data_IF_392200308100
#
_entry.id   IF_392200308100
#
_cell.length_a   1.000
_cell.length_b   1.000
_cell.length_c   1.000
_cell.angle_alpha   90.00
_cell.angle_beta   90.00
_cell.angle_gamma   90.00
#
_symmetry.space_group_name_H-M   'P 1'
#
loop_
_entity.id
_entity.type
_entity.pdbx_description
1 polymer ?
#
# COMPACT_ATOMS: atom_id res chain seq x y z
N UNK A 1 -21.16 -65.96 5.88
CA UNK A 1 -20.86 -65.13 4.55
C UNK A 1 -19.24 -64.58 5.12
N UNK A 2 -18.18 -64.79 4.14
CA UNK A 2 -16.71 -64.67 4.45
C UNK A 2 -16.60 -63.65 3.85
N UNK A 3 -16.50 -62.45 4.27
CA UNK A 3 -15.91 -60.97 3.77
C UNK A 3 -14.57 -61.36 3.95
N UNK A 4 -14.09 -61.11 3.05
CA UNK A 4 -12.36 -60.72 2.73
C UNK A 4 -12.77 -59.43 1.93
N UNK A 5 -11.42 -58.70 3.02
CA UNK A 5 -11.54 -57.48 3.09
C UNK A 5 -10.32 -57.15 2.19
N UNK A 6 -9.64 -56.61 1.08
CA UNK A 6 -8.96 -56.37 0.41
C UNK A 6 -8.60 -55.02 0.35
N UNK A 7 -7.31 -54.53 -0.03
CA UNK A 7 -6.51 -53.52 0.07
C UNK A 7 -6.88 -52.62 -1.47
N UNK A 8 -6.94 -51.78 -2.22
CA UNK A 8 -7.30 -51.26 -3.09
C UNK A 8 -6.36 -49.73 -2.77
N UNK A 9 -5.18 -50.01 -3.84
CA UNK A 9 -4.58 -48.82 -4.42
C UNK A 9 -5.78 -47.81 -4.82
N UNK A 10 -5.56 -46.01 -3.97
CA UNK A 10 -6.61 -44.82 -4.47
C UNK A 10 -5.10 -44.18 -5.54
N UNK A 11 -5.29 -43.72 -6.52
CA UNK A 11 -4.05 -43.21 -6.91
C UNK A 11 -4.26 -41.83 -7.19
N UNK A 12 -3.45 -40.71 -5.68
CA UNK A 12 -3.62 -39.83 -5.23
C UNK A 12 -2.62 -38.42 -6.35
N UNK A 13 -3.25 -37.58 -6.24
CA UNK A 13 -2.26 -36.43 -7.12
C UNK A 13 -0.93 -35.96 -6.25
N UNK A 14 -0.16 -36.06 -7.63
CA UNK A 14 0.98 -35.59 -6.64
C UNK A 14 1.35 -34.51 -6.17
N UNK A 15 2.13 -33.94 -5.28
CA UNK A 15 2.67 -32.64 -4.32
C UNK A 15 3.98 -32.06 -4.86
N UNK A 16 4.05 -30.47 -5.18
CA UNK A 16 5.11 -29.93 -5.37
C UNK A 16 5.14 -28.89 -4.88
N UNK A 17 6.33 -28.32 -3.94
CA UNK A 17 6.51 -27.62 -2.57
C UNK A 17 7.81 -27.04 -2.98
N UNK A 18 7.14 -25.36 -3.67
CA UNK A 18 7.91 -24.43 -3.50
C UNK A 18 8.47 -23.63 -2.59
N UNK A 19 9.03 -24.09 -1.94
CA UNK A 19 9.46 -23.11 -0.93
C UNK A 19 10.65 -21.80 -1.07
N UNK A 20 10.46 -20.02 -0.83
CA UNK A 20 11.27 -19.41 -1.12
C UNK A 20 11.32 -18.60 0.02
N UNK A 21 12.85 -18.29 0.55
CA UNK A 21 13.20 -17.01 1.39
C UNK A 21 13.29 -15.71 0.42
N UNK A 22 12.34 -14.88 0.61
CA UNK A 22 12.63 -13.29 0.26
C UNK A 22 13.79 -12.47 0.82
N UNK A 23 14.32 -12.85 2.07
CA UNK A 23 15.28 -11.73 3.04
C UNK A 23 16.38 -11.16 1.87
N UNK A 24 16.24 -10.09 2.07
CA UNK A 24 16.75 -9.06 0.85
C UNK A 24 16.86 -9.23 -0.59
N UNK A 25 15.77 -9.92 -1.14
CA UNK A 25 15.15 -10.32 -2.46
C UNK A 25 13.64 -9.22 -2.80
N UNK A 26 14.57 -8.71 -3.95
CA UNK A 26 13.37 -7.84 -4.88
C UNK A 26 12.25 -8.99 -4.88
N UNK A 27 11.23 -8.10 -5.60
CA UNK A 27 9.79 -8.98 -6.24
C UNK A 27 10.28 -9.78 -7.52
N UNK A 28 10.82 -9.53 -8.59
CA UNK A 28 11.37 -9.73 -9.65
C UNK A 28 12.70 -11.05 -9.29
N UNK A 29 13.36 -10.98 -8.26
CA UNK A 29 14.55 -11.76 -7.89
C UNK A 29 13.64 -12.99 -7.51
N UNK A 30 12.25 -13.08 -6.28
CA UNK A 30 11.75 -13.85 -6.00
C UNK A 30 10.59 -14.85 -7.03
N UNK A 31 10.28 -13.49 -8.14
CA UNK A 31 9.76 -14.58 -9.86
C UNK A 31 10.49 -15.40 -10.06
N UNK A 32 12.10 -14.70 -10.47
CA UNK A 32 13.09 -15.50 -11.23
C UNK A 32 12.98 -16.50 -10.62
N UNK A 33 13.78 -16.73 -8.95
CA UNK A 33 13.71 -17.74 -8.10
C UNK A 33 12.60 -19.16 -8.07
N UNK A 34 11.18 -18.59 -8.65
CA UNK A 34 10.48 -19.37 -8.59
C UNK A 34 10.36 -20.28 -9.91
N UNK A 35 10.59 -19.45 -11.29
CA UNK A 35 10.84 -19.57 -12.56
C UNK A 35 11.87 -20.68 -12.84
N UNK A 36 12.66 -20.69 -12.09
CA UNK A 36 13.99 -21.33 -12.09
C UNK A 36 13.82 -22.71 -11.23
N UNK A 37 12.54 -22.26 -10.68
CA UNK A 37 12.56 -24.34 -9.96
C UNK A 37 11.27 -24.54 -10.64
N UNK A 38 11.18 -24.27 -11.50
CA UNK A 38 9.75 -24.75 -12.40
C UNK A 38 10.16 -25.59 -13.89
N UNK A 39 11.05 -24.80 -14.16
CA UNK A 39 11.96 -24.19 -15.99
C UNK A 39 11.85 -25.88 -16.09
N UNK A 40 12.23 -26.77 -15.60
CA UNK A 40 12.63 -28.67 -16.11
C UNK A 40 11.95 -29.14 -15.72
N UNK A 41 10.91 -28.76 -15.45
CA UNK A 41 9.70 -29.90 -14.94
C UNK A 41 7.87 -29.46 -15.49
N UNK A 42 7.60 -30.86 -15.36
CA UNK A 42 6.14 -30.79 -15.69
C UNK A 42 5.12 -31.57 -14.40
N UNK A 43 3.98 -30.71 -14.23
CA UNK A 43 3.13 -30.78 -13.14
C UNK A 43 1.82 -31.58 -13.64
N UNK A 44 1.96 -32.64 -14.25
CA UNK A 44 0.96 -33.50 -14.49
C UNK A 44 0.19 -34.05 -13.73
N UNK A 45 -1.14 -34.11 -13.52
CA UNK A 45 -1.69 -34.26 -11.69
C UNK A 45 -0.85 -34.09 -10.94
N UNK A 46 -0.84 -32.60 -10.49
CA UNK A 46 0.40 -32.34 -9.59
C UNK A 46 -0.51 -30.99 -9.31
N UNK A 47 -0.72 -30.95 -7.45
CA UNK A 47 -1.01 -29.63 -6.73
C UNK A 47 0.13 -29.55 -6.56
N UNK A 48 0.62 -27.93 -6.54
CA UNK A 48 1.01 -27.01 -6.31
C UNK A 48 1.47 -26.14 -5.03
N UNK A 49 2.12 -25.74 -4.48
CA UNK A 49 1.85 -25.26 -2.97
C UNK A 49 3.11 -24.30 -3.35
N UNK A 50 2.93 -22.91 -3.15
CA UNK A 50 4.15 -21.76 -3.26
C UNK A 50 4.02 -21.05 -1.85
N UNK A 51 4.81 -21.14 -1.41
CA UNK A 51 5.16 -20.77 0.18
C UNK A 51 6.53 -19.53 0.07
N UNK A 52 6.04 -18.38 -0.30
CA UNK A 52 7.12 -17.18 0.20
C UNK A 52 6.98 -16.60 1.56
N UNK A 53 7.95 -16.20 2.10
CA UNK A 53 8.35 -15.82 3.98
C UNK A 53 9.52 -15.20 3.55
N UNK A 54 9.59 -14.27 4.75
CA UNK A 54 10.40 -13.01 4.77
C UNK A 54 10.30 -11.73 4.11
N UNK A 55 11.48 -11.00 4.37
CA UNK A 55 11.67 -9.53 4.23
C UNK A 55 12.19 -9.34 3.45
N UNK A 56 11.43 -8.86 1.79
CA UNK A 56 11.81 -8.26 0.68
C UNK A 56 12.35 -6.75 0.77
N UNK A 57 13.97 -6.65 -0.20
CA UNK A 57 14.44 -5.59 0.33
C UNK A 57 13.97 -3.94 -0.30
N UNK A 58 12.88 -4.17 -0.86
CA UNK A 58 12.14 -2.96 -2.10
C UNK A 58 11.15 -3.71 -2.42
N UNK A 59 9.83 -2.80 -2.95
CA UNK A 59 8.62 -3.02 -3.35
C UNK A 59 7.69 -3.80 -2.32
N UNK A 60 6.35 -4.03 -2.83
CA UNK A 60 5.53 -5.11 -2.20
C UNK A 60 5.13 -5.80 -2.53
N UNK A 61 4.97 -7.28 -1.62
CA UNK A 61 4.21 -8.29 -2.04
C UNK A 61 3.40 -8.38 -3.26
N UNK A 62 2.58 -7.80 -3.56
CA UNK A 62 1.74 -7.50 -4.64
C UNK A 62 2.54 -7.10 -6.11
N UNK A 63 3.72 -6.85 -5.94
CA UNK A 63 4.68 -6.41 -7.48
C UNK A 63 4.96 -7.73 -7.60
N UNK A 64 5.10 -8.85 -7.16
CA UNK A 64 5.26 -10.38 -7.35
C UNK A 64 4.19 -10.78 -8.64
N UNK A 65 4.52 -10.82 -9.83
CA UNK A 65 3.61 -11.39 -10.53
C UNK A 65 3.59 -12.87 -10.76
N UNK A 66 3.03 -13.66 -9.42
CA UNK A 66 1.89 -14.62 -9.41
C UNK A 66 0.91 -14.88 -10.55
N UNK A 67 0.09 -13.91 -11.41
CA UNK A 67 -0.32 -14.47 -12.34
C UNK A 67 0.15 -15.07 -13.05
N UNK A 68 1.38 -14.39 -13.80
CA UNK A 68 2.49 -15.31 -14.78
C UNK A 68 3.06 -16.70 -14.58
N UNK A 69 3.13 -16.19 -13.30
CA UNK A 69 3.80 -17.84 -12.68
C UNK A 69 2.63 -19.13 -12.75
N UNK A 70 1.77 -18.65 -12.33
CA UNK A 70 0.11 -19.47 -12.22
C UNK A 70 -0.11 -20.12 -13.78
N UNK A 71 -0.35 -19.00 -14.62
CA UNK A 71 -0.07 -19.13 -16.16
C UNK A 71 0.78 -20.16 -16.36
N UNK A 72 2.39 -19.70 -16.33
CA UNK A 72 3.15 -21.09 -16.42
C UNK A 72 3.04 -22.59 -15.98
N UNK A 73 2.62 -22.35 -14.68
CA UNK A 73 2.43 -23.69 -13.97
C UNK A 73 0.91 -24.58 -14.29
N UNK A 74 -0.26 -24.11 -15.19
CA UNK A 74 -0.91 -24.06 -15.55
C UNK A 74 -1.39 -24.66 -17.17
N UNK A 75 -0.16 -24.07 -17.60
CA UNK A 75 0.43 -24.46 -19.38
C UNK A 75 1.35 -25.68 -18.96
N UNK A 76 1.82 -25.92 -17.65
CA UNK A 76 2.51 -27.41 -17.57
C UNK A 76 2.14 -28.70 -16.65
N UNK A 77 0.97 -28.67 -16.90
CA UNK A 77 -0.27 -29.28 -16.70
C UNK A 77 -0.28 -29.34 -14.89
N UNK A 78 -0.64 -28.38 -14.53
CA UNK A 78 -0.58 -27.95 -12.57
C UNK A 78 -1.83 -28.43 -12.88
N UNK A 79 -2.07 -29.35 -11.74
CA UNK A 79 -3.87 -29.34 -11.34
C UNK A 79 -4.56 -28.60 -10.30
N UNK A 80 -3.76 -27.82 -9.73
CA UNK A 80 -3.87 -26.85 -8.76
C UNK A 80 -2.47 -26.35 -8.20
N UNK A 81 -2.92 -24.83 -8.06
CA UNK A 81 -2.00 -24.04 -7.98
C UNK A 81 -2.21 -23.37 -6.30
N UNK A 82 -1.88 -22.97 -5.47
CA UNK A 82 -2.09 -22.49 -4.01
C UNK A 82 -0.92 -22.07 -3.64
N UNK A 83 -0.66 -20.58 -3.47
CA UNK A 83 0.28 -19.80 -3.09
C UNK A 83 0.01 -19.01 -1.31
N UNK A 84 1.14 -18.90 -0.38
CA UNK A 84 0.79 -18.63 0.83
C UNK A 84 2.23 -17.64 0.81
N UNK A 85 1.49 -16.52 1.02
CA UNK A 85 2.68 -14.96 1.26
C UNK A 85 2.20 -14.59 2.46
N UNK A 86 1.87 -15.26 3.63
CA UNK A 86 1.68 -14.49 5.18
C UNK A 86 2.49 -14.12 5.59
N UNK A 87 3.83 -14.64 5.30
CA UNK A 87 4.78 -14.22 6.21
C UNK A 87 5.73 -13.48 5.32
N UNK A 88 5.16 -13.16 4.15
CA UNK A 88 6.44 -12.23 3.55
C UNK A 88 5.76 -10.81 3.97
N UNK A 89 6.72 -9.94 3.87
CA UNK A 89 6.63 -8.64 4.27
C UNK A 89 8.28 -7.97 3.66
N UNK A 90 7.86 -6.71 3.37
CA UNK A 90 8.63 -5.58 3.05
C UNK A 90 9.41 -5.05 3.94
N UNK A 91 10.88 -4.68 3.80
CA UNK A 91 11.71 -3.82 4.48
C UNK A 91 11.09 -2.70 3.93
N UNK A 92 10.05 -2.25 4.58
CA UNK A 92 9.67 -0.49 4.94
C UNK A 92 11.09 0.03 4.82
N UNK A 93 11.93 0.65 3.48
CA UNK A 93 12.99 1.31 3.45
C UNK A 93 12.02 2.29 5.00
N UNK A 94 13.22 2.96 5.70
CA UNK A 94 12.57 4.41 6.39
C UNK A 94 12.58 4.91 5.65
N UNK A 95 11.22 4.77 5.00
CA UNK A 95 10.35 6.11 4.65
C UNK A 95 10.52 6.78 6.11
N UNK A 96 11.28 7.86 6.49
CA UNK A 96 11.80 8.39 7.38
C UNK A 96 10.58 8.63 8.32
N UNK A 97 10.17 8.15 9.21
CA UNK A 97 9.42 7.78 10.73
C UNK A 97 8.84 9.24 10.66
N UNK A 98 8.57 10.04 10.19
CA UNK A 98 7.30 11.52 9.97
C UNK A 98 6.31 10.41 10.36
N UNK A 99 6.42 10.62 12.11
CA UNK A 99 5.76 10.47 12.90
C UNK A 99 4.06 9.80 12.79
N UNK A 100 3.36 9.25 13.92
CA UNK A 100 2.31 9.44 13.74
C UNK A 100 1.77 10.70 14.45
N UNK A 101 1.72 11.61 13.37
CA UNK A 101 1.63 12.86 13.59
C UNK A 101 0.50 13.05 13.06
N UNK A 102 -0.83 13.55 13.80
CA UNK A 102 -1.55 13.51 13.88
C UNK A 102 -2.27 14.24 12.22
N UNK A 103 -3.56 14.68 11.91
CA UNK A 103 -3.75 15.08 10.75
C UNK A 103 -3.46 17.14 10.93
N UNK A 104 -3.17 17.35 11.59
CA UNK A 104 -2.54 18.81 12.57
C UNK A 104 -1.50 18.78 12.15
N UNK A 105 -0.40 17.66 12.12
CA UNK A 105 1.07 17.35 12.14
C UNK A 105 1.56 17.31 10.59
N UNK A 106 0.53 16.22 9.75
CA UNK A 106 0.87 16.45 8.20
C UNK A 106 0.60 17.45 7.85
N UNK A 107 -0.39 18.31 8.03
CA UNK A 107 -0.53 19.41 7.64
C UNK A 107 0.28 20.95 7.86
N UNK A 108 1.15 20.93 9.25
CA UNK A 108 2.19 22.05 10.11
C UNK A 108 3.03 21.53 9.06
N UNK A 109 3.45 20.01 9.02
CA UNK A 109 4.71 19.61 8.20
C UNK A 109 5.06 19.94 6.56
N UNK A 110 3.51 19.73 5.83
CA UNK A 110 2.96 20.70 4.62
C UNK A 110 3.31 21.66 4.39
N UNK A 111 2.78 22.41 5.15
CA UNK A 111 2.91 24.21 5.39
C UNK A 111 4.47 24.84 5.37
N UNK A 112 5.07 23.98 6.25
CA UNK A 112 6.42 24.49 6.79
C UNK A 112 7.31 23.95 5.02
N UNK A 113 7.39 22.95 4.40
CA UNK A 113 7.64 22.85 3.28
C UNK A 113 7.29 23.71 1.98
N UNK A 114 6.59 24.37 1.81
CA UNK A 114 5.88 25.12 1.42
C UNK A 114 6.34 26.97 1.83
N UNK A 115 6.70 26.96 2.91
CA UNK A 115 6.85 28.75 2.85
C UNK A 115 8.05 28.84 2.47
N UNK A 116 7.89 30.19 1.49
CA UNK A 116 8.15 31.08 1.13
C UNK A 116 8.94 30.64 -0.57
N UNK A 117 8.19 29.86 -0.68
CA UNK A 117 8.40 28.63 -2.44
C UNK A 117 7.73 30.37 -3.14
N UNK A 118 6.87 30.96 -2.85
CA UNK A 118 6.54 32.07 -3.62
C UNK A 118 6.91 33.44 -2.87
N UNK A 119 7.78 34.11 -3.53
CA UNK A 119 8.58 35.79 -2.98
C UNK A 119 7.60 36.87 -3.35
N UNK A 120 6.29 36.96 -2.09
CA UNK A 120 6.31 37.43 -1.56
C UNK A 120 6.21 38.79 -1.02
N UNK A 121 6.48 40.32 -1.45
CA UNK A 121 7.24 41.24 -0.91
C UNK A 121 6.84 41.29 -0.15
N UNK A 122 7.28 41.70 1.34
CA UNK A 122 7.19 41.77 2.75
C UNK A 122 6.17 41.09 3.98
N UNK A 123 6.19 39.61 2.99
CA UNK A 123 5.78 38.11 4.09
C UNK A 123 7.05 37.09 4.74
N UNK A 124 6.89 37.25 5.72
CA UNK A 124 8.34 36.90 6.31
C UNK A 124 7.91 35.45 6.36
N UNK A 125 8.27 34.25 6.71
CA UNK A 125 8.06 32.72 7.17
C UNK A 125 6.94 32.72 8.33
N UNK A 126 7.31 33.49 8.95
CA UNK A 126 6.37 33.40 10.39
C UNK A 126 5.15 33.81 10.16
N UNK A 127 5.18 35.11 9.51
CA UNK A 127 3.52 35.88 8.92
C UNK A 127 2.92 34.83 7.96
N UNK A 128 3.68 34.43 7.29
CA UNK A 128 3.24 33.32 5.89
C UNK A 128 2.38 31.69 6.82
N UNK A 129 3.17 31.72 7.55
CA UNK A 129 2.79 30.45 8.27
C UNK A 129 1.44 30.66 8.99
N UNK A 130 1.45 32.03 9.53
CA UNK A 130 0.23 32.23 10.55
C UNK A 130 -1.07 32.76 9.85
N UNK A 131 -0.70 33.36 8.62
CA UNK A 131 -1.50 33.94 7.51
C UNK A 131 -2.56 32.35 6.88
N UNK A 132 -1.37 31.32 6.46
CA UNK A 132 -1.79 30.03 6.12
C UNK A 132 -2.79 29.53 6.98
N UNK A 133 -2.40 29.10 8.48
CA UNK A 133 -3.15 28.59 9.25
C UNK A 133 -4.26 29.05 9.58
N UNK A 134 -4.40 30.16 9.66
CA UNK A 134 -6.06 31.82 9.96
C UNK A 134 -6.71 31.44 8.64
N UNK A 135 -6.43 31.32 7.12
CA UNK A 135 -7.42 31.05 6.10
C UNK A 135 -7.98 29.45 6.31
N UNK A 136 -7.11 28.65 6.37
CA UNK A 136 -7.26 27.45 6.71
C UNK A 136 -8.45 27.22 7.55
N UNK A 137 -8.41 27.32 8.52
CA UNK A 137 -9.39 27.72 9.79
C UNK A 137 -10.83 28.01 9.58
N UNK A 138 -10.54 29.55 8.75
CA UNK A 138 -11.41 30.19 8.39
C UNK A 138 -12.58 29.38 7.19
N UNK A 139 -12.12 29.02 6.26
CA UNK A 139 -12.30 28.27 5.07
C UNK A 139 -13.02 27.28 5.28
N UNK A 140 -12.92 26.56 6.71
CA UNK A 140 -13.28 25.35 7.02
C UNK A 140 -14.77 26.06 7.86
N UNK A 141 -14.87 26.79 8.23
CA UNK A 141 -15.99 27.15 9.09
C UNK A 141 -17.32 26.81 8.28
N UNK A 142 -18.12 26.07 8.73
CA UNK A 142 -19.62 25.70 8.67
C UNK A 142 -20.52 26.82 8.95
N UNK A 143 -21.55 26.86 7.94
CA UNK A 143 -22.66 27.74 8.40
C UNK A 143 -23.66 27.39 9.65
N UNK A 144 -23.32 28.66 10.44
CA UNK A 144 -24.74 28.19 11.75
C UNK A 144 -25.89 27.97 11.65
N UNK A 145 -26.55 26.99 12.32
CA UNK A 145 -27.91 26.96 12.45
C UNK A 145 -29.06 28.03 12.71
N UNK A 146 -30.07 28.11 11.54
CA UNK A 146 -30.70 29.65 11.65
C UNK A 146 -29.86 30.60 11.06
N UNK A 147 -28.97 30.58 10.40
CA UNK A 147 -28.36 31.93 9.52
C UNK A 147 -28.72 31.49 8.42
N UNK A 148 -29.06 32.82 7.39
CA UNK A 148 -29.28 32.66 6.05
C UNK A 148 -28.05 32.75 5.21
N UNK A 149 -27.98 31.86 4.09
CA UNK A 149 -26.56 31.86 3.15
C UNK A 149 -25.93 33.11 2.88
N UNK A 150 -26.68 34.84 3.11
CA UNK A 150 -26.22 35.66 2.61
C UNK A 150 -25.85 36.50 4.10
N UNK A 151 -26.01 35.73 5.13
CA UNK A 151 -25.35 36.11 6.42
C UNK A 151 -24.44 35.40 6.33
N UNK A 152 -23.88 34.36 5.90
CA UNK A 152 -23.19 33.52 5.81
C UNK A 152 -21.71 33.77 5.32
N UNK A 153 -22.23 34.50 4.12
CA UNK A 153 -21.02 34.50 2.99
C UNK A 153 -20.61 35.86 3.63
N UNK A 154 -21.38 36.61 4.30
CA UNK A 154 -21.05 38.24 4.80
C UNK A 154 -20.30 38.46 5.65
N UNK A 155 -20.43 37.13 6.91
CA UNK A 155 -19.79 37.08 7.42
C UNK A 155 -18.19 36.49 7.52
N UNK A 156 -17.81 35.53 6.46
CA UNK A 156 -16.82 34.41 5.91
C UNK A 156 -15.97 36.01 5.33
N UNK A 157 -16.88 36.40 4.70
CA UNK A 157 -16.03 37.66 3.82
C UNK A 157 -15.42 38.72 4.77
N UNK A 158 -15.88 39.12 5.49
CA UNK A 158 -15.68 40.10 6.75
C UNK A 158 -14.39 39.34 7.89
N UNK A 159 -14.57 37.90 7.80
CA UNK A 159 -13.14 37.64 8.37
C UNK A 159 -12.07 37.24 7.67
N UNK A 160 -12.41 37.13 6.55
CA UNK A 160 -11.46 36.81 5.61
C UNK A 160 -10.63 38.12 4.98
N UNK A 161 -11.22 39.72 5.11
CA UNK A 161 -10.98 40.82 4.91
C UNK A 161 -10.16 40.81 6.14
N UNK A 162 -10.78 41.08 7.65
CA UNK A 162 -9.26 40.81 8.67
C UNK A 162 -8.00 40.33 8.74
N UNK A 163 -8.35 38.86 8.31
CA UNK A 163 -7.14 38.03 8.13
C UNK A 163 -6.18 38.81 7.03
N UNK A 164 -6.85 38.82 5.60
CA UNK A 164 -5.80 39.40 4.74
C UNK A 164 -5.32 40.89 5.01
N UNK A 165 -5.46 41.89 6.10
CA UNK A 165 -5.74 43.26 6.34
C UNK A 165 -5.77 44.18 4.99
N UNK A 166 -7.00 43.64 4.23
CA UNK A 166 -7.72 44.37 3.22
C UNK A 166 -8.69 44.70 3.85
N UNK A 167 -8.67 46.61 3.79
CA UNK A 167 -9.95 47.67 3.74
C UNK A 167 -10.86 47.35 2.59
#
# INVERSE_FOLDING_TARGET
YNTSVEWQPIQIYNLFKIKIDANHLTPEQVESAIKEKIKAQEFNNTIITIRVEGTLVSGKPSDINFKEIFDMLYEKSAFFVMKNTNKLTTSEFEEIKTQTSSIEDIESSLIKEHLQQIKVTDLTSEKEEILINDLMINLSTEKQEGETVAAFENRLKTELKNILSLE
#
